data_IF_309624201141
#
_entry.id   IF_309624201141
#
_cell.length_a   1.000
_cell.length_b   1.000
_cell.length_c   1.000
_cell.angle_alpha   90.00
_cell.angle_beta   90.00
_cell.angle_gamma   90.00
#
_symmetry.space_group_name_H-M   'P 1'
#
loop_
_entity.id
_entity.type
_entity.pdbx_description
1 polymer ?
#
# COMPACT_ATOMS: atom_id res chain seq x y z
N UNK A 1 3.80 10.12 -4.16
CA UNK A 1 2.12 9.35 -4.41
C UNK A 1 0.78 9.73 -4.43
N UNK A 2 0.02 9.57 -5.15
CA UNK A 2 -1.31 9.44 -4.76
C UNK A 2 -1.94 8.39 -4.12
N UNK A 3 -2.95 8.69 -3.11
CA UNK A 3 -3.64 7.22 -2.89
C UNK A 3 -4.31 6.45 -3.81
N UNK A 4 -4.64 7.37 -4.98
CA UNK A 4 -5.53 6.48 -5.89
C UNK A 4 -4.06 5.66 -7.23
N UNK A 5 -3.43 6.19 -6.85
CA UNK A 5 -2.28 5.66 -7.86
C UNK A 5 -2.12 4.30 -7.37
N UNK A 6 -2.09 4.47 -5.35
CA UNK A 6 -1.43 3.30 -4.90
C UNK A 6 -2.69 2.12 -4.97
N UNK A 7 -4.07 2.72 -4.57
CA UNK A 7 -4.76 1.60 -5.30
C UNK A 7 -5.14 0.68 -6.77
N UNK A 8 -4.84 1.63 -7.33
CA UNK A 8 -4.70 0.62 -8.63
C UNK A 8 -3.79 -0.48 -8.77
N UNK A 9 -2.60 -0.86 -7.90
CA UNK A 9 -1.45 -1.64 -7.61
C UNK A 9 -2.31 -2.38 -6.57
N UNK A 10 -2.86 -1.89 -5.56
CA UNK A 10 -2.99 -2.68 -4.04
C UNK A 10 -4.84 -2.81 -4.37
N UNK A 11 -5.18 -3.72 -5.03
CA UNK A 11 -6.75 -4.12 -5.21
C UNK A 11 -7.28 -4.20 -4.20
N UNK A 12 -6.40 -5.18 -3.32
CA UNK A 12 -7.30 -6.12 -1.84
C UNK A 12 -8.03 -5.02 -1.28
N UNK A 13 -9.18 -5.15 -0.70
CA UNK A 13 -9.69 -3.91 0.45
C UNK A 13 -8.92 -4.43 1.56
N UNK A 14 -8.32 -5.47 2.04
CA UNK A 14 -7.45 -5.66 3.27
C UNK A 14 -5.96 -5.14 2.88
N UNK A 15 -5.20 -4.81 1.53
CA UNK A 15 -4.40 -4.34 1.23
C UNK A 15 -4.68 -2.51 1.28
N UNK A 16 -5.94 -2.41 1.16
CA UNK A 16 -5.79 -0.93 1.10
C UNK A 16 -6.04 -0.32 2.50
N UNK A 17 -6.94 -0.72 3.15
CA UNK A 17 -7.06 -0.81 5.00
C UNK A 17 -5.41 -0.79 5.68
N UNK A 18 -4.87 -1.73 5.12
CA UNK A 18 -3.35 -1.82 5.35
C UNK A 18 -2.88 -0.69 5.31
N UNK A 19 -2.83 0.05 4.03
CA UNK A 19 -2.05 0.57 3.63
C UNK A 19 -2.67 2.44 4.47
N UNK A 20 -3.87 2.54 4.56
CA UNK A 20 -4.24 3.56 5.27
C UNK A 20 -3.78 3.79 7.19
N UNK A 21 -4.42 2.74 7.69
CA UNK A 21 -2.98 2.36 8.63
C UNK A 21 -1.71 2.94 8.94
N UNK A 22 -1.11 2.47 7.89
CA UNK A 22 0.44 2.67 7.47
C UNK A 22 0.25 3.65 7.22
N UNK A 23 0.10 4.55 5.91
CA UNK A 23 0.07 6.01 5.91
C UNK A 23 -0.10 7.24 7.14
N UNK A 24 -1.38 6.67 7.76
CA UNK A 24 -1.40 7.49 9.34
C UNK A 24 -0.30 7.46 10.17
N UNK A 25 0.61 7.11 10.31
CA UNK A 25 1.83 6.71 10.81
C UNK A 25 2.61 7.93 10.19
N UNK A 26 2.90 8.78 11.19
CA UNK A 26 3.89 10.05 10.55
C UNK A 26 5.74 9.85 11.48
N UNK A 27 5.97 8.85 11.63
CA UNK A 27 6.89 8.91 12.32
C UNK A 27 8.17 8.33 10.73
N UNK A 28 9.09 8.16 11.06
CA UNK A 28 10.29 7.92 10.15
C UNK A 28 10.27 6.60 9.37
N UNK A 29 10.23 5.70 10.75
CA UNK A 29 10.40 4.29 10.50
C UNK A 29 8.70 3.82 9.70
N UNK A 30 7.61 4.68 10.18
CA UNK A 30 6.38 4.61 9.93
C UNK A 30 6.61 5.09 8.25
N UNK A 31 7.11 5.63 7.69
CA UNK A 31 7.25 5.93 6.27
C UNK A 31 7.96 5.16 5.65
N UNK A 32 9.22 3.89 5.77
CA UNK A 32 9.82 3.28 5.25
C UNK A 32 9.47 2.10 5.41
N UNK A 33 8.71 1.68 6.75
CA UNK A 33 7.49 0.25 6.43
C UNK A 33 6.27 0.38 5.55
N UNK A 34 6.13 1.73 5.46
CA UNK A 34 4.80 2.24 4.12
C UNK A 34 5.39 1.83 2.50
N UNK A 35 6.24 2.50 2.80
CA UNK A 35 6.94 2.18 1.15
C UNK A 35 7.39 0.98 0.90
N UNK A 36 7.91 -0.32 2.23
CA UNK A 36 8.27 -1.71 1.87
C UNK A 36 6.57 -2.06 1.25
N UNK A 37 5.75 -1.92 2.44
CA UNK A 37 4.58 -2.62 2.50
C UNK A 37 4.19 -2.60 0.77
N UNK A 38 3.90 -0.77 0.25
CA UNK A 38 3.40 -0.87 -1.32
C UNK A 38 3.69 -1.76 -1.88
N UNK A 39 5.59 -1.26 -1.80
CA UNK A 39 6.16 -2.72 -2.81
C UNK A 39 6.12 -3.59 -3.00
N UNK A 40 5.76 -4.52 -1.92
CA UNK A 40 5.75 -6.24 -2.14
C UNK A 40 4.11 -5.57 -2.09
N UNK A 41 3.45 -5.33 -1.34
CA UNK A 41 1.49 -5.36 -1.57
C UNK A 41 1.55 -4.92 -3.77
N UNK A 42 2.23 -4.23 -3.81
CA UNK A 42 1.76 -4.29 -5.58
C UNK A 42 2.87 -5.29 -6.55
N UNK A 43 3.39 -5.81 -6.22
CA UNK A 43 3.73 -7.12 -6.76
C UNK A 43 3.09 -8.29 -6.34
N UNK A 44 2.23 -8.17 -4.96
CA UNK A 44 1.49 -9.27 -4.99
C UNK A 44 0.32 -9.48 -5.52
N UNK A 45 -0.21 -8.31 -5.80
CA UNK A 45 -1.36 -8.07 -6.07
C UNK A 45 -1.42 -7.78 -7.44
N UNK A 46 -0.76 -7.27 -8.44
CA UNK A 46 -0.14 -7.50 -9.83
C UNK A 46 -0.81 -8.15 -10.80
N UNK A 47 -0.69 -9.44 -10.08
CA UNK A 47 -1.76 -10.48 -10.97
C UNK A 47 -2.42 -11.01 -10.30
N UNK A 48 -3.50 -9.83 -9.35
CA UNK A 48 -4.83 -10.20 -9.41
C UNK A 48 -5.47 -9.24 -10.35
N UNK A 49 -6.33 -10.39 -11.38
CA UNK A 49 -6.54 -9.76 -12.67
C UNK A 49 -8.75 -9.13 -11.91
N UNK A 50 -9.13 -8.09 -12.06
CA UNK A 50 -10.20 -7.57 -11.70
C UNK A 50 -11.40 -8.54 -11.62
#
# INVERSE_FOLDING_TARGET
MTKKTVFNYIKTPCGQAKYMELEANKTLLGKVRLFWFILIASIRDWNIKD
#
